data_IF_114423959380
#
_entry.id   IF_114423959380
#
_cell.length_a   1.000
_cell.length_b   1.000
_cell.length_c   1.000
_cell.angle_alpha   90.00
_cell.angle_beta   90.00
_cell.angle_gamma   90.00
#
_symmetry.space_group_name_H-M   'P 1'
#
loop_
_entity.id
_entity.type
_entity.pdbx_description
1 polymer ?
#
# COMPACT_ATOMS: atom_id res chain seq x y z
N UNK A 1 -33.01 20.52 4.64
CA UNK A 1 -31.88 20.21 3.90
C UNK A 1 -30.58 19.58 3.45
N UNK A 2 -29.96 18.50 3.90
CA UNK A 2 -28.73 18.14 4.11
C UNK A 2 -27.51 18.53 3.13
N UNK A 3 -26.99 19.44 3.03
CA UNK A 3 -25.61 20.30 2.31
C UNK A 3 -25.03 18.80 1.52
N UNK A 4 -25.02 18.94 0.01
CA UNK A 4 -24.34 18.15 -0.71
C UNK A 4 -22.77 18.22 -0.44
N UNK A 5 -22.30 18.55 0.24
CA UNK A 5 -20.75 18.80 0.51
C UNK A 5 -20.29 18.18 1.81
N UNK A 6 -20.49 17.20 2.18
CA UNK A 6 -19.98 16.40 3.52
C UNK A 6 -19.56 14.84 3.11
N UNK A 7 -18.89 15.10 1.82
CA UNK A 7 -18.58 13.42 1.49
C UNK A 7 -17.14 13.48 2.65
N UNK A 8 -17.74 12.13 3.33
CA UNK A 8 -16.68 11.96 4.51
C UNK A 8 -15.11 11.78 4.16
N UNK A 9 -14.52 12.78 4.60
CA UNK A 9 -13.21 13.31 3.99
C UNK A 9 -12.24 12.67 4.95
N UNK A 10 -12.53 11.28 5.15
CA UNK A 10 -12.12 10.07 6.64
C UNK A 10 -11.13 9.08 6.41
N UNK A 11 -11.71 8.99 5.03
CA UNK A 11 -10.81 7.65 4.58
C UNK A 11 -10.88 7.59 3.04
N UNK A 12 -8.80 7.74 3.43
CA UNK A 12 -7.83 7.66 2.30
C UNK A 12 -7.58 6.46 2.00
N UNK A 13 -7.36 6.47 0.76
CA UNK A 13 -7.71 5.02 -0.07
C UNK A 13 -5.80 5.06 0.12
N UNK A 14 -5.51 3.06 0.08
CA UNK A 14 -4.37 3.01 0.09
C UNK A 14 -3.97 2.09 -0.82
N UNK A 15 -2.63 2.10 -1.44
CA UNK A 15 -1.96 2.11 -2.35
C UNK A 15 -1.18 1.25 -2.17
N UNK A 16 -1.56 0.23 -2.40
CA UNK A 16 -0.22 -1.14 -2.61
C UNK A 16 0.81 -0.84 -3.84
N UNK A 17 1.91 -0.79 -3.48
CA UNK A 17 2.79 -0.79 -4.99
C UNK A 17 3.46 -2.63 -4.65
N UNK A 18 3.97 -2.36 -5.66
CA UNK A 18 4.50 -3.73 -5.57
C UNK A 18 5.70 -4.13 -6.59
N UNK A 19 6.82 -4.22 -6.29
CA UNK A 19 7.83 -5.15 -7.53
C UNK A 19 7.07 -6.27 -8.56
N UNK A 20 7.02 -6.43 -9.57
CA UNK A 20 6.89 -7.74 -10.61
C UNK A 20 7.76 -8.14 -11.55
N UNK A 21 9.20 -8.68 -11.04
CA UNK A 21 9.86 -8.55 -11.88
C UNK A 21 10.43 -7.61 -12.29
N UNK A 22 10.72 -7.28 -13.76
CA UNK A 22 11.19 -6.25 -14.25
C UNK A 22 10.38 -5.14 -14.26
N UNK A 23 9.07 -5.21 -13.84
CA UNK A 23 8.22 -3.82 -13.66
C UNK A 23 7.36 -3.46 -12.64
N UNK A 24 6.87 -2.61 -12.35
CA UNK A 24 5.95 -2.83 -11.21
C UNK A 24 4.69 -2.35 -10.94
N UNK A 25 3.92 -2.95 -10.82
CA UNK A 25 2.51 -2.79 -10.69
C UNK A 25 1.62 -2.19 -9.21
N UNK A 26 0.63 -1.62 -8.90
CA UNK A 26 -0.22 -1.42 -7.95
C UNK A 26 -1.76 -1.94 -7.60
N UNK A 27 -2.09 -1.42 -6.38
CA UNK A 27 -3.67 -1.83 -6.85
C UNK A 27 -3.86 -1.26 -5.30
N UNK A 28 -5.54 -0.68 -5.74
CA UNK A 28 -6.13 0.29 -4.75
C UNK A 28 -6.73 -0.34 -3.76
N UNK A 29 -7.17 0.24 -2.58
CA UNK A 29 -8.30 -0.57 -1.73
C UNK A 29 -8.76 0.87 -0.98
N UNK A 30 -10.07 0.19 0.21
CA UNK A 30 -10.63 1.33 0.78
C UNK A 30 -9.98 0.92 1.88
N UNK A 31 -9.25 1.73 2.90
CA UNK A 31 -8.97 1.51 4.24
C UNK A 31 -9.51 0.70 4.78
N UNK A 32 -8.95 0.22 5.85
CA UNK A 32 -9.67 -1.19 7.04
C UNK A 32 -10.69 -0.49 7.69
N UNK A 33 -11.53 -1.31 7.40
CA UNK A 33 -12.67 -0.87 8.65
C UNK A 33 -13.10 -2.30 9.60
N UNK A 34 -13.02 -1.73 10.72
CA UNK A 34 -13.44 -3.13 12.19
C UNK A 34 -11.98 -4.25 11.66
N UNK A 35 -11.22 -3.92 11.23
CA UNK A 35 -10.32 -5.09 11.29
C UNK A 35 -10.40 -5.99 9.97
N UNK A 36 -11.44 -5.41 9.41
CA UNK A 36 -11.58 -6.24 7.80
C UNK A 36 -10.48 -5.58 6.66
N UNK A 37 -9.78 -6.28 6.18
CA UNK A 37 -8.96 -6.00 5.09
C UNK A 37 -9.88 -5.97 3.44
N UNK A 38 -10.44 -4.44 2.80
CA UNK A 38 -10.95 -4.79 1.88
C UNK A 38 -10.15 -5.27 0.64
N UNK A 39 -11.45 -6.17 -0.34
CA UNK A 39 -10.56 -6.38 -2.02
C UNK A 39 -9.63 -5.43 -2.40
N UNK A 40 -9.17 -5.33 -3.20
CA UNK A 40 -8.73 -4.26 -3.89
C UNK A 40 -9.71 -4.35 -5.14
N UNK A 41 -10.46 -2.43 -5.13
CA UNK A 41 -10.64 -2.18 -5.92
C UNK A 41 -10.09 -1.58 -7.03
N UNK A 42 -8.94 -1.32 -7.59
CA UNK A 42 -8.61 -1.15 -8.86
C UNK A 42 -6.88 -1.85 -8.64
N UNK A 43 -7.16 -2.34 -9.75
CA UNK A 43 -5.23 -3.06 -9.93
C UNK A 43 -4.96 -2.50 -11.48
N UNK A 44 -3.59 -1.74 -11.58
CA UNK A 44 -2.73 -1.47 -12.70
C UNK A 44 -1.22 -1.92 -12.61
N UNK A 45 -1.05 -2.10 -13.64
CA UNK A 45 0.52 -2.46 -14.05
C UNK A 45 1.29 -2.81 -15.13
N UNK A 46 2.72 -3.49 -15.07
CA UNK A 46 3.42 -3.27 -16.38
C UNK A 46 3.92 -2.05 -16.16
N UNK A 47 4.39 -1.51 -15.29
CA UNK A 47 5.31 0.27 -15.48
C UNK A 47 6.29 -0.01 -15.05
N UNK A 48 7.70 0.34 -15.93
CA UNK A 48 9.11 0.46 -16.22
C UNK A 48 9.52 0.74 -14.72
N UNK A 49 9.56 1.82 -14.31
CA UNK A 49 9.43 2.08 -13.04
C UNK A 49 8.90 2.46 -11.99
N UNK A 50 9.08 2.81 -10.67
CA UNK A 50 8.57 3.01 -9.37
C UNK A 50 7.81 4.47 -9.72
N UNK A 51 8.54 5.26 -10.58
CA UNK A 51 8.38 6.91 -10.31
C UNK A 51 7.26 6.94 -11.55
N UNK A 52 7.16 6.18 -12.86
CA UNK A 52 6.16 5.96 -13.28
C UNK A 52 5.29 5.13 -12.65
N UNK A 53 4.76 4.46 -12.12
CA UNK A 53 3.85 3.74 -11.52
C UNK A 53 3.10 4.89 -10.18
N UNK A 54 3.87 5.56 -9.67
CA UNK A 54 3.31 6.89 -8.56
C UNK A 54 3.24 7.92 -9.58
N UNK A 55 3.51 8.14 -10.80
CA UNK A 55 2.70 9.00 -11.35
C UNK A 55 1.35 8.64 -12.14
N UNK A 56 1.44 7.49 -12.80
CA UNK A 56 0.05 6.76 -12.78
C UNK A 56 -1.20 6.47 -11.72
N UNK A 57 -0.65 6.77 -11.03
CA UNK A 57 -1.52 6.82 -9.17
C UNK A 57 -1.82 8.14 -8.74
N UNK A 58 -1.17 8.92 -9.30
CA UNK A 58 -1.56 10.43 -8.85
C UNK A 58 -2.16 11.28 -10.08
N UNK A 59 -2.23 10.67 -11.16
CA UNK A 59 -3.08 10.84 -12.14
C UNK A 59 -4.62 10.19 -12.14
N UNK A 60 -4.97 9.12 -11.84
CA UNK A 60 -6.02 8.18 -11.50
C UNK A 60 -6.37 8.66 -10.00
N UNK A 61 -6.34 8.93 -9.05
CA UNK A 61 -6.36 9.59 -7.95
C UNK A 61 -6.49 10.99 -7.50
N UNK A 62 -5.73 11.44 -7.90
CA UNK A 62 -5.65 13.40 -8.03
C UNK A 62 -6.99 13.74 -8.50
N UNK A 63 -7.89 13.69 -9.01
CA UNK A 63 -8.98 14.52 -9.07
C UNK A 63 -9.61 14.12 -7.61
N UNK A 64 -10.04 12.92 -7.62
CA UNK A 64 -11.02 12.46 -5.69
C UNK A 64 -10.22 12.43 -4.78
N UNK A 65 -9.03 12.40 -4.31
CA UNK A 65 -8.18 12.77 -3.40
C UNK A 65 -7.21 13.44 -3.31
N UNK A 66 -6.61 14.36 -1.71
CA UNK A 66 -5.83 14.93 -1.58
C UNK A 66 -4.34 14.00 -0.96
N UNK A 67 -4.71 13.37 -0.69
CA UNK A 67 -4.08 12.74 0.10
C UNK A 67 -3.92 10.75 0.37
N UNK A 68 -2.60 9.72 0.48
CA UNK A 68 -2.86 8.61 -0.43
C UNK A 68 -1.93 7.80 1.17
N UNK A 69 -2.28 7.08 1.27
CA UNK A 69 -1.66 6.30 2.50
C UNK A 69 -0.77 5.17 1.48
N UNK A 70 0.34 5.20 1.38
CA UNK A 70 1.22 4.41 0.78
C UNK A 70 1.59 2.75 1.19
N UNK A 71 2.04 1.62 0.46
CA UNK A 71 2.53 0.26 1.29
C UNK A 71 3.20 -0.08 -0.23
N UNK A 72 4.76 -0.13 0.26
CA UNK A 72 5.33 -0.90 -0.78
C UNK A 72 6.05 -2.31 -0.37
N UNK A 73 5.70 -3.01 -1.24
CA UNK A 73 6.06 -4.72 -0.75
C UNK A 73 5.48 -5.17 0.34
N UNK A 74 4.43 -4.78 0.73
CA UNK A 74 3.21 -5.23 1.55
C UNK A 74 3.94 -4.19 3.33
N UNK A 75 5.17 -3.46 3.15
CA UNK A 75 5.70 -2.48 4.15
C UNK A 75 5.23 -1.21 3.89
N UNK A 76 4.60 -0.27 5.33
CA UNK A 76 3.14 0.70 5.54
C UNK A 76 4.86 1.98 5.46
N UNK A 77 4.23 2.51 4.31
CA UNK A 77 5.63 3.83 3.98
C UNK A 77 5.09 5.17 4.28
N UNK A 78 3.89 5.10 4.97
CA UNK A 78 3.27 6.27 5.48
C UNK A 78 2.27 6.84 4.26
N UNK A 79 1.70 8.41 4.70
CA UNK A 79 0.93 8.46 3.86
C UNK A 79 1.75 9.96 3.07
N UNK A 80 1.28 9.66 1.55
CA UNK A 80 1.43 10.70 0.98
C UNK A 80 0.82 11.87 0.09
N UNK A 81 1.37 12.71 0.16
CA UNK A 81 0.11 13.93 -1.10
C UNK A 81 0.36 13.78 -2.49
N UNK A 82 -0.77 14.03 -3.16
CA UNK A 82 -1.13 13.51 -4.57
C UNK A 82 -0.17 14.34 -5.18
N UNK A 83 -0.15 15.83 -4.56
CA UNK A 83 0.50 16.78 -5.55
C UNK A 83 2.08 16.53 -5.75
N UNK A 84 2.84 15.77 -4.75
CA UNK A 84 3.95 15.98 -4.21
C UNK A 84 4.46 14.23 -5.72
N UNK A 85 3.40 13.75 -6.05
CA UNK A 85 3.87 12.50 -6.76
C UNK A 85 4.05 12.87 -7.84
N UNK A 86 2.99 14.22 -8.45
CA UNK A 86 2.65 14.46 -9.67
C UNK A 86 3.99 15.56 -9.93
N UNK A 87 4.38 16.30 -9.03
CA UNK A 87 5.53 17.20 -9.03
C UNK A 87 6.94 16.66 -9.08
N UNK A 88 7.51 15.73 -8.35
CA UNK A 88 8.63 14.78 -7.97
C UNK A 88 8.42 13.54 -8.02
N UNK A 89 7.94 12.71 -8.74
CA UNK A 89 7.92 11.11 -8.85
C UNK A 89 9.11 10.22 -8.86
N UNK A 90 10.17 11.35 -9.12
CA UNK A 90 11.18 10.30 -8.99
C UNK A 90 12.10 10.40 -7.29
N UNK A 91 11.64 11.71 -6.96
CA UNK A 91 12.42 11.88 -5.54
C UNK A 91 11.34 11.30 -4.58
N UNK A 92 10.16 11.29 -5.11
CA UNK A 92 8.69 10.10 -4.12
C UNK A 92 9.09 9.17 -4.00
N UNK A 93 9.69 8.32 -5.07
CA UNK A 93 9.83 7.17 -5.15
C UNK A 93 11.40 6.66 -4.67
N UNK A 94 12.77 7.80 -4.31
CA UNK A 94 13.35 7.22 -3.78
C UNK A 94 13.38 7.42 -2.50
N UNK A 95 12.47 8.08 -1.81
CA UNK A 95 12.07 8.38 -0.62
C UNK A 95 11.55 6.83 -0.08
N UNK A 96 10.64 6.49 -0.99
CA UNK A 96 9.49 5.47 -0.20
C UNK A 96 10.75 4.32 -0.04
N UNK A 97 11.39 4.01 -1.34
CA UNK A 97 12.69 2.84 -1.64
C UNK A 97 13.19 3.03 -0.17
N UNK A 98 14.12 4.07 0.03
CA UNK A 98 14.76 3.93 1.75
C UNK A 98 14.12 4.19 2.63
N UNK A 99 12.99 4.48 3.10
CA UNK A 99 11.81 3.93 3.86
C UNK A 99 11.41 2.33 4.12
N UNK A 100 10.89 1.57 2.46
CA UNK A 100 11.23 0.33 2.27
C UNK A 100 12.31 -0.33 2.80
N UNK A 101 13.19 -0.19 2.46
CA UNK A 101 14.41 -0.82 2.71
C UNK A 101 15.25 -0.74 4.20
N UNK A 102 14.77 0.64 4.57
CA UNK A 102 15.29 0.64 6.07
C UNK A 102 13.73 -0.56 7.42
N UNK A 103 12.32 -0.55 6.71
CA UNK A 103 11.58 -1.39 7.01
C UNK A 103 11.95 -2.44 6.92
N UNK A 104 12.28 -3.12 5.80
CA UNK A 104 12.91 -4.35 5.22
C UNK A 104 13.91 -4.57 6.36
N UNK A 105 14.62 -4.09 6.65
CA UNK A 105 16.06 -4.12 6.94
C UNK A 105 15.99 -4.30 8.98
N UNK A 106 15.13 -3.55 9.52
CA UNK A 106 14.69 -3.84 10.37
C UNK A 106 13.83 -5.27 10.42
N UNK A 107 13.14 -5.34 9.57
CA UNK A 107 12.21 -6.84 9.86
C UNK A 107 13.13 -8.02 9.75
N UNK A 108 14.08 -7.65 9.05
CA UNK A 108 15.55 -9.25 9.02
C UNK A 108 16.28 -8.95 10.56
N UNK A 109 15.17 -9.23 11.38
CA UNK A 109 15.37 -10.21 12.82
C UNK A 109 14.78 -11.46 12.02
N UNK A 110 15.59 -12.57 12.22
CA UNK A 110 14.76 -13.67 12.17
C UNK A 110 13.96 -14.22 13.09
N UNK A 111 12.61 -13.64 13.68
CA UNK A 111 12.13 -14.58 14.27
C UNK A 111 11.57 -15.83 13.75
N UNK A 112 12.55 -16.90 14.06
CA UNK A 112 12.28 -18.15 13.65
C UNK A 112 10.81 -18.61 14.46
N UNK A 113 10.09 -18.17 13.48
CA UNK A 113 8.65 -18.96 14.19
C UNK A 113 8.88 -20.60 13.57
N UNK A 114 9.22 -21.32 14.93
CA UNK A 114 9.12 -22.40 15.07
C UNK A 114 8.25 -22.53 14.66
N UNK A 115 7.42 -23.16 13.86
CA UNK A 115 6.24 -23.75 13.47
C UNK A 115 6.00 -25.25 14.36
N UNK A 116 5.52 -24.87 15.62
CA UNK A 116 5.43 -26.37 16.24
C UNK A 116 3.75 -26.83 16.10
N UNK A 117 3.79 -27.53 15.38
CA UNK A 117 2.45 -28.21 15.27
C UNK A 117 2.37 -28.95 16.42
N UNK A 118 1.05 -27.86 16.87
CA UNK A 118 0.21 -29.05 18.14
C UNK A 118 -0.30 -30.11 17.17
N UNK A 119 0.31 -31.19 17.24
CA UNK A 119 -0.39 -32.53 17.49
C UNK A 119 -1.27 -32.49 18.67
N UNK A 120 -2.55 -32.20 19.06
CA UNK A 120 -3.44 -32.58 20.21
C UNK A 120 -3.31 -34.08 19.84
N UNK A 121 -3.50 -34.99 20.83
CA UNK A 121 -3.74 -36.37 21.03
C UNK A 121 -5.16 -36.00 20.95
N UNK A 122 -6.09 -36.86 19.87
CA UNK A 122 -7.73 -37.77 19.82
C UNK A 122 -7.60 -38.94 20.37
N UNK A 123 -7.70 -39.51 21.71
CA UNK A 123 -8.07 -40.68 21.94
C UNK A 123 -9.62 -40.96 21.73
N UNK A 124 -9.90 -42.42 20.88
CA UNK A 124 -10.71 -42.93 21.07
C UNK A 124 -11.16 -44.14 19.81
N UNK A 125 -11.12 -45.00 19.71
CA UNK A 125 -12.18 -45.84 21.23
C UNK A 125 -11.59 -47.68 20.48
#
# INVERSE_FOLDING_TARGET
MKSPRDVPRILQPVVELRGEGATFAYSVRAPRSKGVIPPSSYKDGGFPTLADCLSDVARALGGDFKRIYVRLDGHCVGERDIVELHLDPEQVAAELKTECDALSALHIKPAAISAQKKAGPVAAE
#
